data_IF_021733526116
#
_entry.id   IF_021733526116
#
_cell.length_a   1.000
_cell.length_b   1.000
_cell.length_c   1.000
_cell.angle_alpha   90.00
_cell.angle_beta   90.00
_cell.angle_gamma   90.00
#
_symmetry.space_group_name_H-M   'P 1'
#
loop_
_entity.id
_entity.type
_entity.pdbx_description
1 polymer ?
#
# COMPACT_ATOMS: atom_id res chain seq x y z
N UNK A 1 -0.66 -19.67 -17.70
CA UNK A 1 -2.15 -19.08 -17.67
C UNK A 1 -2.50 -18.06 -18.45
N UNK A 2 -3.73 -17.72 -19.09
CA UNK A 2 -4.09 -16.79 -20.13
C UNK A 2 -4.78 -15.59 -19.04
N UNK A 3 -4.01 -14.04 -19.47
CA UNK A 3 -4.80 -13.22 -18.75
C UNK A 3 -5.41 -12.27 -19.62
N UNK A 4 -6.70 -11.89 -18.94
CA UNK A 4 -7.27 -11.35 -20.49
C UNK A 4 -7.08 -9.57 -19.86
N UNK A 5 -6.65 -8.63 -20.90
CA UNK A 5 -6.69 -7.34 -20.67
C UNK A 5 -7.95 -6.69 -20.18
N UNK A 6 -7.57 -5.91 -19.08
CA UNK A 6 -8.96 -4.95 -18.18
C UNK A 6 -9.77 -4.60 -19.24
N UNK A 7 -10.27 -4.64 -20.68
CA UNK A 7 -10.83 -4.64 -21.36
C UNK A 7 -12.01 -5.55 -21.77
N UNK A 8 -11.62 -6.29 -21.07
CA UNK A 8 -12.99 -7.64 -20.67
C UNK A 8 -13.72 -7.94 -19.78
N UNK A 9 -13.03 -7.63 -18.38
CA UNK A 9 -14.04 -7.78 -17.03
C UNK A 9 -15.04 -7.03 -16.43
N UNK A 10 -14.38 -5.81 -16.34
CA UNK A 10 -14.67 -4.62 -15.59
C UNK A 10 -15.85 -3.26 -16.56
N UNK A 11 -16.64 -3.21 -16.33
CA UNK A 11 -17.15 -2.30 -17.14
C UNK A 11 -16.63 -0.50 -16.55
N UNK A 12 -15.97 -0.25 -17.28
CA UNK A 12 -15.59 1.42 -16.95
C UNK A 12 -16.68 2.20 -17.00
N UNK A 13 -18.41 2.11 -17.60
CA UNK A 13 -19.42 2.71 -17.80
C UNK A 13 -19.58 3.39 -16.66
N UNK A 14 -19.76 3.00 -15.75
CA UNK A 14 -20.24 3.81 -14.05
C UNK A 14 -19.65 5.29 -13.76
N UNK A 15 -19.11 6.29 -15.24
CA UNK A 15 -18.48 7.49 -15.04
C UNK A 15 -19.07 8.45 -15.41
N UNK A 16 -20.21 8.28 -14.91
CA UNK A 16 -20.99 10.00 -14.60
C UNK A 16 -20.97 10.31 -13.36
N UNK A 17 -20.04 11.32 -12.84
CA UNK A 17 -19.84 11.78 -11.72
C UNK A 17 -19.38 11.79 -10.09
N UNK A 18 -18.54 10.65 -10.73
CA UNK A 18 -18.31 9.92 -9.28
C UNK A 18 -16.49 10.31 -8.82
N UNK A 19 -16.42 11.53 -8.02
CA UNK A 19 -15.48 11.30 -7.43
C UNK A 19 -14.60 10.27 -6.85
N UNK A 20 -13.02 11.23 -6.93
CA UNK A 20 -11.90 9.76 -7.29
C UNK A 20 -12.19 8.72 -5.62
N UNK A 21 -12.88 9.52 -4.64
CA UNK A 21 -13.20 8.74 -3.51
C UNK A 21 -14.46 7.53 -3.69
N UNK A 22 -15.20 7.31 -4.43
CA UNK A 22 -16.23 6.60 -4.99
C UNK A 22 -15.85 5.37 -5.65
N UNK A 23 -14.59 5.12 -6.46
CA UNK A 23 -14.09 3.87 -6.93
C UNK A 23 -14.59 2.70 -5.97
N UNK A 24 -14.96 2.11 -6.73
CA UNK A 24 -15.18 0.16 -6.11
C UNK A 24 -13.93 -0.23 -5.82
N UNK A 25 -13.84 -0.89 -4.26
CA UNK A 25 -12.27 -1.72 -4.26
C UNK A 25 -12.83 -3.31 -4.78
N UNK A 26 -12.16 -3.63 -5.19
CA UNK A 26 -12.28 -5.56 -5.98
C UNK A 26 -11.24 -6.21 -4.86
N UNK A 27 -11.02 -7.29 -4.42
CA UNK A 27 -10.05 -8.07 -4.22
C UNK A 27 -9.69 -8.92 -5.48
N UNK A 28 -8.15 -8.65 -5.37
CA UNK A 28 -7.04 -9.54 -6.04
C UNK A 28 -6.27 -10.71 -5.63
N UNK A 29 -7.05 -11.81 -5.82
CA UNK A 29 -6.32 -13.37 -5.30
C UNK A 29 -4.75 -13.55 -6.36
N UNK A 30 -4.17 -14.55 -5.68
CA UNK A 30 -2.94 -14.74 -6.61
C UNK A 30 -2.30 -13.96 -7.34
N UNK A 31 -2.15 -12.48 -6.60
CA UNK A 31 -1.86 -11.45 -7.53
C UNK A 31 -0.17 -10.68 -7.58
N UNK A 32 0.15 -10.54 -8.69
CA UNK A 32 1.55 -10.38 -8.55
C UNK A 32 1.90 -8.91 -9.67
N UNK A 33 2.80 -8.39 -8.79
CA UNK A 33 2.76 -7.02 -9.62
C UNK A 33 4.24 -6.88 -10.44
N UNK A 34 4.10 -6.57 -11.36
CA UNK A 34 5.35 -6.22 -12.35
C UNK A 34 5.34 -4.47 -12.86
N UNK A 35 6.89 -4.10 -12.68
CA UNK A 35 7.59 -3.14 -14.26
C UNK A 35 7.73 -4.00 -15.19
N UNK A 36 8.32 -2.85 -16.45
CA UNK A 36 9.03 -3.52 -17.63
C UNK A 36 10.22 -2.82 -17.14
N UNK A 37 11.05 -3.84 -17.93
CA UNK A 37 12.48 -3.62 -18.02
C UNK A 37 12.90 -2.50 -19.68
N UNK A 38 13.80 -2.13 -19.62
CA UNK A 38 14.04 -1.28 -20.99
C UNK A 38 13.68 -2.61 -22.34
N UNK A 39 13.98 -3.52 -22.23
CA UNK A 39 13.61 -4.55 -23.28
C UNK A 39 12.17 -4.89 -23.07
N UNK A 40 11.11 -4.54 -22.35
CA UNK A 40 9.55 -4.70 -22.16
C UNK A 40 9.72 -5.75 -21.21
N UNK A 41 10.31 -6.62 -20.79
CA UNK A 41 10.11 -7.88 -20.16
C UNK A 41 9.62 -7.54 -18.67
N UNK A 42 8.81 -8.05 -18.25
CA UNK A 42 8.58 -8.11 -17.10
C UNK A 42 9.16 -8.46 -15.80
N UNK A 43 9.06 -7.84 -14.73
CA UNK A 43 9.91 -8.28 -13.90
C UNK A 43 9.66 -8.08 -12.64
N UNK A 44 9.12 -8.54 -11.43
CA UNK A 44 8.51 -8.36 -10.19
C UNK A 44 8.80 -6.64 -9.58
N UNK A 45 7.98 -6.08 -9.20
CA UNK A 45 8.27 -4.98 -8.83
C UNK A 45 7.49 -4.52 -7.39
N UNK A 46 7.80 -3.72 -6.43
CA UNK A 46 6.93 -3.20 -5.42
C UNK A 46 5.81 -2.17 -5.62
N UNK A 47 5.02 -2.34 -5.67
CA UNK A 47 3.90 -1.64 -6.32
C UNK A 47 4.10 -0.17 -5.36
N UNK A 48 4.31 0.22 -4.46
CA UNK A 48 4.69 1.61 -3.71
C UNK A 48 5.53 2.03 -4.12
N UNK A 49 6.25 1.54 -5.25
CA UNK A 49 7.55 1.95 -6.49
C UNK A 49 6.79 2.72 -7.76
N UNK A 50 5.11 2.61 -7.72
CA UNK A 50 4.30 3.15 -8.93
C UNK A 50 4.98 4.36 -9.58
N UNK A 51 5.29 5.26 -8.75
CA UNK A 51 5.93 6.47 -9.01
C UNK A 51 7.28 6.74 -9.35
N UNK A 52 8.32 5.75 -9.15
CA UNK A 52 9.49 5.26 -9.65
C UNK A 52 9.70 4.35 -11.25
N UNK A 53 8.75 3.16 -10.79
CA UNK A 53 9.25 2.33 -11.71
C UNK A 53 8.15 2.07 -12.60
N UNK A 54 7.24 3.05 -12.26
CA UNK A 54 5.31 3.10 -13.37
C UNK A 54 5.55 3.69 -14.56
N UNK A 55 4.24 3.46 -15.39
CA UNK A 55 3.53 2.51 -15.13
C UNK A 55 3.43 1.11 -15.05
N UNK A 56 3.10 0.59 -13.86
CA UNK A 56 3.47 -0.67 -13.44
C UNK A 56 2.05 -1.93 -14.06
N UNK A 57 2.46 -3.19 -14.08
CA UNK A 57 1.48 -4.34 -14.64
C UNK A 57 1.13 -5.15 -13.41
N UNK A 58 -0.51 -5.21 -13.22
CA UNK A 58 -0.94 -5.94 -11.97
C UNK A 58 -1.97 -6.79 -12.81
N UNK A 59 -1.53 -8.06 -12.07
CA UNK A 59 -1.63 -9.67 -12.49
C UNK A 59 -2.62 -10.21 -11.27
N UNK A 60 -3.73 -10.97 -11.33
CA UNK A 60 -4.20 -11.75 -10.52
C UNK A 60 -5.45 -12.28 -10.86
N UNK A 61 -6.35 -12.68 -10.03
CA UNK A 61 -7.74 -13.48 -9.94
C UNK A 61 -8.69 -12.37 -9.36
N UNK A 62 -9.83 -11.70 -10.07
CA UNK A 62 -10.41 -10.78 -9.84
C UNK A 62 -11.26 -11.99 -8.81
N UNK A 63 -11.92 -11.90 -7.80
CA UNK A 63 -13.27 -12.11 -6.96
C UNK A 63 -13.79 -10.87 -7.07
N UNK A 64 -15.22 -10.77 -7.19
CA UNK A 64 -16.31 -10.08 -7.53
C UNK A 64 -17.41 -10.61 -5.90
N UNK A 65 -18.04 -9.80 -5.26
CA UNK A 65 -19.06 -9.97 -4.45
C UNK A 65 -20.43 -9.59 -5.18
N UNK A 66 -21.26 -10.24 -4.90
CA UNK A 66 -22.46 -9.68 -5.37
C UNK A 66 -23.10 -8.50 -5.36
N UNK A 67 -22.78 -7.43 -4.93
CA UNK A 67 -23.06 -6.02 -4.43
C UNK A 67 -21.85 -5.52 -5.35
N UNK A 68 -20.95 -5.58 -6.01
CA UNK A 68 -20.37 -5.27 -6.88
C UNK A 68 -20.28 -5.92 -8.50
N UNK A 69 -21.21 -6.67 -8.20
CA UNK A 69 -21.76 -7.22 -9.69
C UNK A 69 -22.14 -6.60 -10.89
N UNK A 70 -22.43 -5.51 -10.18
CA UNK A 70 -22.64 -4.10 -11.05
C UNK A 70 -21.60 -3.57 -12.21
N UNK A 71 -20.72 -3.63 -11.51
CA UNK A 71 -18.81 -3.11 -12.09
C UNK A 71 -18.92 -3.97 -13.11
N UNK A 72 -19.20 -5.55 -13.33
CA UNK A 72 -18.78 -6.03 -14.52
C UNK A 72 -19.62 -5.95 -15.58
N UNK A 73 -18.73 -6.65 -16.79
CA UNK A 73 -19.29 -6.31 -17.80
C UNK A 73 -20.03 -7.31 -18.36
N UNK A 74 -19.77 -8.39 -17.61
CA UNK A 74 -20.59 -9.65 -17.52
C UNK A 74 -20.86 -10.41 -16.32
N UNK A 75 -22.22 -9.79 -15.34
CA UNK A 75 -22.32 -10.51 -14.11
C UNK A 75 -21.71 -11.99 -13.53
N UNK A 76 -22.47 -12.54 -15.31
CA UNK A 76 -22.35 -14.00 -14.97
C UNK A 76 -20.91 -14.45 -14.61
N UNK A 77 -20.29 -13.40 -14.94
CA UNK A 77 -18.21 -14.00 -14.83
C UNK A 77 -17.70 -13.01 -13.43
N UNK A 78 -18.41 -13.42 -12.03
CA UNK A 78 -17.80 -13.03 -11.41
C UNK A 78 -16.93 -13.23 -10.01
N UNK A 79 -15.55 -14.01 -11.00
CA UNK A 79 -14.70 -14.84 -11.39
C UNK A 79 -13.61 -14.86 -12.67
N UNK A 80 -12.87 -13.87 -12.46
CA UNK A 80 -11.79 -14.17 -13.81
C UNK A 80 -10.03 -13.50 -13.22
N UNK A 81 -9.41 -14.29 -14.45
CA UNK A 81 -7.91 -13.85 -14.51
C UNK A 81 -8.09 -12.65 -15.23
N UNK A 82 -7.10 -11.48 -14.84
CA UNK A 82 -7.13 -10.37 -15.28
C UNK A 82 -5.82 -9.65 -15.03
N UNK A 83 -4.98 -8.57 -16.25
CA UNK A 83 -4.61 -7.91 -15.74
C UNK A 83 -4.57 -6.50 -15.74
N UNK A 84 -4.62 -5.70 -15.42
CA UNK A 84 -4.30 -4.34 -15.55
C UNK A 84 -2.90 -3.94 -16.03
N UNK A 85 -3.08 -2.96 -17.05
CA UNK A 85 -1.38 -2.99 -17.94
C UNK A 85 -1.49 -1.91 -17.68
N UNK A 86 -1.73 -0.78 -16.74
CA UNK A 86 -1.49 0.14 -16.27
C UNK A 86 -2.04 0.73 -15.15
N UNK A 87 -0.66 0.56 -14.23
CA UNK A 87 -1.36 1.20 -12.73
C UNK A 87 -0.48 2.49 -12.63
N UNK A 88 -0.74 3.36 -11.82
CA UNK A 88 -0.31 4.47 -11.79
C UNK A 88 -0.33 5.08 -10.31
N UNK A 89 -0.60 3.98 -9.56
CA UNK A 89 -0.98 4.85 -7.83
C UNK A 89 -1.57 3.67 -7.32
N UNK A 90 -1.04 3.92 -5.84
CA UNK A 90 -1.09 2.60 -4.75
C UNK A 90 -1.85 3.15 -3.49
N UNK A 91 -2.28 2.79 -2.73
CA UNK A 91 -2.67 3.20 -1.41
C UNK A 91 -2.55 1.90 -0.55
N UNK A 92 -2.56 2.58 0.71
CA UNK A 92 -1.96 1.82 1.63
C UNK A 92 -2.91 2.18 2.98
N UNK A 93 -2.79 0.87 3.59
CA UNK A 93 -4.20 1.03 5.00
C UNK A 93 -3.83 0.46 5.69
N UNK A 94 -4.24 0.26 7.20
CA UNK A 94 -4.28 -0.73 8.09
C UNK A 94 -5.59 -0.41 9.07
N UNK A 95 -5.90 -1.91 9.51
CA UNK A 95 -7.31 -2.24 10.41
C UNK A 95 -6.86 -3.70 10.96
N UNK A 96 -7.70 -4.56 11.10
CA UNK A 96 -7.17 -5.56 11.90
C UNK A 96 -5.60 -5.91 11.11
N UNK A 97 -5.45 -5.58 10.28
CA UNK A 97 -4.29 -6.31 9.07
C UNK A 97 -4.06 -5.38 8.47
N UNK A 98 -2.53 -5.13 8.04
CA UNK A 98 -1.72 -4.08 6.80
C UNK A 98 -2.46 -4.44 5.75
N UNK A 99 -3.07 -3.64 4.68
CA UNK A 99 -3.15 -4.22 3.41
C UNK A 99 -3.08 -2.97 2.08
N UNK A 100 -2.53 -3.25 0.99
CA UNK A 100 -2.24 -2.68 -0.23
C UNK A 100 -3.45 -2.88 -1.29
N UNK A 101 -3.38 -1.62 -1.87
CA UNK A 101 -4.14 -1.29 -3.07
C UNK A 101 -3.48 -0.75 -4.31
N UNK A 102 -4.02 -1.44 -5.51
CA UNK A 102 -3.05 -1.16 -6.70
C UNK A 102 -4.24 -0.22 -7.03
N UNK A 103 -4.26 1.06 -8.12
CA UNK A 103 -5.15 1.77 -8.85
C UNK A 103 -5.27 0.87 -10.20
N UNK A 104 -6.70 0.70 -10.86
CA UNK A 104 -6.92 0.80 -12.05
C UNK A 104 -7.75 1.35 -12.21
N UNK A 105 -8.03 1.47 -13.74
CA UNK A 105 -9.05 2.23 -14.81
C UNK A 105 -10.72 2.08 -14.17
N UNK A 106 -10.67 1.07 -14.03
CA UNK A 106 -12.22 0.79 -12.94
C UNK A 106 -12.74 0.22 -11.55
N UNK A 107 -11.08 0.84 -10.81
CA UNK A 107 -11.32 0.90 -9.24
C UNK A 107 -10.05 0.47 -8.48
N UNK A 108 -10.32 -0.17 -7.48
CA UNK A 108 -9.30 0.15 -6.30
C UNK A 108 -8.78 -1.76 -6.40
N UNK A 109 -7.90 -2.21 -6.45
CA UNK A 109 -7.15 -3.55 -5.92
C UNK A 109 -6.56 -4.28 -4.88
N UNK A 110 -7.06 -4.92 -3.69
CA UNK A 110 -6.62 -5.27 -2.71
C UNK A 110 -5.74 -6.40 -3.32
N UNK A 111 -4.49 -6.31 -2.90
CA UNK A 111 -3.55 -7.12 -3.41
C UNK A 111 -3.23 -8.27 -2.29
N UNK A 112 -4.25 -9.55 -2.68
CA UNK A 112 -3.81 -10.93 -1.83
C UNK A 112 -2.60 -11.71 -2.62
N UNK A 113 -1.30 -11.77 -2.33
CA UNK A 113 -0.85 -11.93 -2.93
C UNK A 113 -0.01 -13.36 -3.07
N UNK A 114 0.15 -13.99 -4.77
CA UNK A 114 0.57 -14.84 -5.14
C UNK A 114 1.82 -15.66 -4.28
N UNK A 115 2.17 -16.98 -3.98
CA UNK A 115 3.18 -17.14 -3.44
C UNK A 115 4.17 -16.68 -4.33
N UNK A 116 4.65 -16.58 -4.74
CA UNK A 116 5.53 -15.45 -6.21
C UNK A 116 6.11 -14.22 -5.48
N UNK A 117 5.02 -13.65 -5.15
CA UNK A 117 4.81 -11.91 -4.85
C UNK A 117 4.70 -12.34 -3.38
N UNK A 118 4.48 -13.03 -2.14
CA UNK A 118 4.07 -12.91 -0.66
C UNK A 118 5.47 -12.38 -0.10
N UNK A 119 6.52 -12.67 -0.40
CA UNK A 119 7.81 -12.02 0.29
C UNK A 119 8.25 -10.48 -0.16
N UNK A 120 7.65 -9.83 -1.14
CA UNK A 120 7.49 -8.73 -1.80
C UNK A 120 6.17 -8.13 -0.71
N UNK A 121 4.74 -8.92 -0.35
CA UNK A 121 4.21 -8.08 0.08
C UNK A 121 4.02 -8.26 1.48
N UNK A 122 4.73 -8.73 2.25
CA UNK A 122 5.10 -9.36 3.39
C UNK A 122 6.27 -8.01 3.65
N UNK A 123 6.90 -8.15 2.88
CA UNK A 123 7.98 -6.67 3.21
C UNK A 123 7.29 -5.55 3.35
N UNK A 124 6.25 -5.30 1.85
CA UNK A 124 5.46 -4.26 2.00
C UNK A 124 4.66 -3.67 3.79
N UNK A 125 3.58 -5.08 4.34
CA UNK A 125 3.11 -5.26 5.32
C UNK A 125 3.77 -4.90 6.58
N UNK A 126 4.96 -5.27 6.94
CA UNK A 126 5.88 -4.60 8.23
C UNK A 126 6.26 -3.16 7.94
N UNK A 127 6.55 -2.75 6.72
CA UNK A 127 6.77 -1.32 6.61
C UNK A 127 5.56 -0.35 6.95
N UNK A 128 4.25 -0.89 6.15
CA UNK A 128 2.85 -0.29 6.81
C UNK A 128 2.43 -0.28 8.17
N UNK A 129 2.99 -1.37 8.87
CA UNK A 129 2.85 -1.29 10.17
C UNK A 129 3.58 -0.78 11.33
N UNK A 130 4.94 -0.83 10.67
CA UNK A 130 5.80 0.27 11.40
C UNK A 130 5.01 1.60 11.15
N UNK A 131 4.89 2.50 10.10
CA UNK A 131 4.33 3.55 9.61
C UNK A 131 2.92 3.94 10.68
N UNK A 132 2.19 2.87 10.60
CA UNK A 132 0.83 3.54 11.76
C UNK A 132 1.04 3.01 12.92
N UNK A 133 1.97 1.91 13.22
CA UNK A 133 2.61 1.79 15.17
C UNK A 133 3.06 3.20 15.30
N UNK A 134 4.22 3.53 14.93
CA UNK A 134 4.73 4.66 14.86
C UNK A 134 4.00 6.36 15.10
N UNK A 135 2.76 6.34 13.70
CA UNK A 135 1.87 7.28 14.41
C UNK A 135 0.87 7.39 15.67
N UNK A 136 0.47 5.97 15.52
CA UNK A 136 -0.61 5.83 17.47
C UNK A 136 0.68 6.43 18.71
N UNK A 137 2.17 5.56 18.33
CA UNK A 137 2.86 6.25 19.42
C UNK A 137 2.81 7.55 19.66
N UNK A 138 3.13 8.28 18.39
CA UNK A 138 2.74 10.04 18.36
C UNK A 138 1.69 10.51 18.77
N UNK A 139 0.67 10.00 18.90
CA UNK A 139 -0.80 10.86 18.69
C UNK A 139 -1.61 10.13 20.30
N UNK A 140 -0.84 9.11 21.03
CA UNK A 140 -0.64 8.78 22.12
C UNK A 140 -0.02 9.72 23.02
N UNK A 141 1.10 10.15 22.40
CA UNK A 141 2.20 10.98 23.09
C UNK A 141 1.31 12.41 23.37
N UNK A 142 0.75 13.14 22.26
CA UNK A 142 -0.11 14.25 21.89
C UNK A 142 -1.07 14.54 22.86
N UNK A 143 -2.04 13.10 23.21
CA UNK A 143 -3.38 13.17 23.87
C UNK A 143 -2.86 13.49 25.24
N UNK A 144 -1.66 13.07 25.88
CA UNK A 144 -1.32 13.14 27.33
C UNK A 144 -1.04 14.58 27.59
N UNK A 145 -0.20 15.45 26.94
CA UNK A 145 0.59 16.41 26.60
C UNK A 145 -0.90 17.77 26.36
N UNK A 146 -0.80 18.66 26.95
CA UNK A 146 -1.15 19.98 26.64
C UNK A 146 -0.90 20.49 25.80
N UNK A 147 -2.48 20.95 25.10
CA UNK A 147 -2.60 21.78 23.33
C UNK A 147 -1.50 22.53 23.02
N UNK A 148 -0.85 23.38 24.09
CA UNK A 148 0.89 23.81 23.96
C UNK A 148 2.05 23.30 23.92
N UNK A 149 2.03 22.13 24.04
CA UNK A 149 2.96 21.16 24.40
C UNK A 149 3.34 20.38 23.32
N UNK A 150 2.53 19.85 22.46
CA UNK A 150 2.35 18.96 21.51
C UNK A 150 3.81 18.82 20.65
N UNK A 151 3.97 19.54 20.45
CA UNK A 151 5.38 20.31 19.93
C UNK A 151 6.50 19.31 20.64
N UNK A 152 6.59 19.47 21.65
CA UNK A 152 7.91 18.30 22.74
C UNK A 152 7.74 17.06 22.56
N UNK A 153 5.82 16.68 22.79
CA UNK A 153 6.13 15.26 22.00
C UNK A 153 6.37 14.83 20.72
N UNK A 154 6.55 15.68 19.39
CA UNK A 154 7.07 15.55 18.63
C UNK A 154 8.54 15.60 18.27
N UNK A 155 9.39 15.98 19.41
CA UNK A 155 10.48 16.14 19.60
C UNK A 155 11.35 14.77 20.37
N UNK A 156 10.34 13.77 20.54
CA UNK A 156 10.94 12.40 21.27
C UNK A 156 11.73 11.86 20.11
N UNK A 157 12.90 11.32 21.41
CA UNK A 157 14.05 10.67 20.48
C UNK A 157 13.59 9.68 19.98
N UNK A 158 13.83 8.83 18.80
CA UNK A 158 13.44 7.73 17.65
C UNK A 158 13.22 6.64 18.13
N UNK A 159 14.25 6.66 19.11
CA UNK A 159 14.47 5.11 19.87
C UNK A 159 13.41 4.61 20.82
N UNK A 160 12.74 6.22 21.35
CA UNK A 160 11.79 5.81 22.18
C UNK A 160 10.74 5.35 21.51
N UNK A 161 10.42 6.00 20.53
CA UNK A 161 9.55 5.74 19.49
C UNK A 161 9.40 3.84 18.85
N UNK A 162 9.97 3.75 18.49
CA UNK A 162 10.92 2.57 18.12
C UNK A 162 10.87 1.35 19.25
N UNK A 163 11.31 1.39 20.58
CA UNK A 163 10.51 0.83 21.58
C UNK A 163 9.12 0.72 21.70
N UNK A 164 8.39 1.51 21.85
CA UNK A 164 6.91 1.49 21.65
C UNK A 164 6.46 0.92 21.03
N UNK A 165 7.14 0.69 19.56
CA UNK A 165 6.87 -0.05 18.02
C UNK A 165 6.87 -1.41 18.76
N UNK A 166 7.85 -1.91 19.01
CA UNK A 166 8.72 -3.08 19.46
C UNK A 166 7.48 -3.83 20.64
N UNK A 167 7.26 -3.13 21.69
CA UNK A 167 6.38 -3.50 22.53
C UNK A 167 5.26 -3.92 22.26
N UNK A 168 4.70 -2.82 21.20
CA UNK A 168 3.45 -3.18 20.46
C UNK A 168 2.99 -4.07 19.35
N UNK A 169 3.90 -4.64 18.97
CA UNK A 169 3.94 -5.78 18.11
C UNK A 169 4.28 -6.81 18.69
N UNK A 170 4.83 -6.83 19.85
CA UNK A 170 5.13 -8.01 20.60
C UNK A 170 5.57 -9.33 20.25
N UNK A 171 6.79 -9.25 18.48
CA UNK A 171 7.18 -10.16 18.00
C UNK A 171 8.95 -10.12 19.05
N UNK A 172 9.12 -9.55 19.94
CA UNK A 172 10.57 -10.23 20.70
C UNK A 172 11.44 -9.39 19.58
N UNK A 173 11.28 -8.39 18.46
CA UNK A 173 12.00 -8.00 18.13
C UNK A 173 13.35 -6.88 18.89
N UNK A 174 14.44 -7.15 18.63
CA UNK A 174 15.23 -6.15 19.27
C UNK A 174 15.60 -4.60 18.41
N UNK A 175 15.81 -3.42 19.29
CA UNK A 175 15.86 -2.21 18.99
C UNK A 175 16.74 -2.17 17.75
N UNK A 176 17.97 -2.96 17.38
CA UNK A 176 18.53 -2.95 16.56
C UNK A 176 17.79 -3.57 15.03
N UNK A 177 17.15 -4.81 15.64
CA UNK A 177 16.35 -5.51 14.05
C UNK A 177 15.08 -3.93 13.93
N UNK A 178 14.11 -3.36 14.95
CA UNK A 178 13.54 -2.38 14.57
C UNK A 178 14.10 -1.15 13.55
N UNK A 179 15.53 -0.63 13.87
CA UNK A 179 15.88 0.52 13.11
C UNK A 179 15.99 -0.37 11.46
N UNK A 180 16.72 -1.74 11.42
CA UNK A 180 16.45 -2.11 10.49
C UNK A 180 15.78 -2.00 9.70
N UNK A 181 14.30 -2.48 10.02
CA UNK A 181 12.86 -2.49 9.35
C UNK A 181 12.43 -0.73 9.60
N UNK A 182 13.57 0.14 9.71
CA UNK A 182 13.10 1.35 9.65
C UNK A 182 13.56 1.88 8.26
N UNK A 183 14.34 0.79 7.97
CA UNK A 183 15.13 1.35 6.54
C UNK A 183 13.82 1.23 5.76
N UNK A 184 13.24 0.43 5.69
CA UNK A 184 11.81 -0.11 5.06
C UNK A 184 11.18 1.42 4.53
N UNK A 185 10.74 1.96 5.62
CA UNK A 185 10.06 3.24 5.50
C UNK A 185 11.10 4.84 4.82
N UNK A 186 12.25 4.59 4.99
CA UNK A 186 12.97 5.43 4.33
C UNK A 186 13.15 4.97 2.75
N UNK A 187 13.52 3.67 2.47
CA UNK A 187 12.50 3.18 0.85
C UNK A 187 11.32 3.59 0.46
N UNK A 188 10.49 3.60 1.19
CA UNK A 188 9.08 4.00 0.58
C UNK A 188 9.15 5.30 0.60
N UNK A 189 9.90 6.33 1.30
CA UNK A 189 10.01 7.80 1.34
C UNK A 189 10.44 8.47 0.87
N UNK A 190 11.31 8.06 0.04
CA UNK A 190 12.63 8.81 -0.07
C UNK A 190 12.31 8.87 -1.98
N UNK A 191 11.66 7.64 -2.10
CA UNK A 191 10.91 7.50 -3.78
C UNK A 191 9.79 8.03 -3.91
N UNK A 192 9.14 8.40 -2.90
CA UNK A 192 7.90 8.86 -3.37
C UNK A 192 7.70 10.94 -3.39
N UNK A 193 8.35 11.40 -4.04
CA UNK A 193 8.32 12.95 -3.91
C UNK A 193 6.73 13.85 -3.72
N UNK A 194 5.90 12.78 -4.06
CA UNK A 194 4.31 13.66 -3.60
C UNK A 194 4.07 13.24 -2.17
N UNK A 195 4.27 11.39 -2.05
CA UNK A 195 3.82 11.65 -0.41
C UNK A 195 4.79 12.04 0.46
N UNK A 196 5.98 12.57 0.05
CA UNK A 196 6.71 13.32 0.75
C UNK A 196 6.39 14.89 1.95
N UNK A 197 5.35 15.06 1.45
CA UNK A 197 5.08 16.27 2.35
C UNK A 197 4.66 15.83 3.78
N UNK A 198 3.89 14.75 3.84
CA UNK A 198 3.77 13.90 4.94
C UNK A 198 4.87 13.23 5.72
N UNK A 199 5.43 12.48 4.27
CA UNK A 199 6.69 11.67 4.94
C UNK A 199 8.18 12.35 5.28
N UNK A 200 8.23 13.47 4.55
CA UNK A 200 9.08 14.36 5.06
C UNK A 200 8.96 14.95 6.45
N UNK A 201 7.98 15.09 6.92
CA UNK A 201 7.50 15.48 7.93
C UNK A 201 8.06 15.01 9.56
N UNK A 202 8.15 13.82 8.87
CA UNK A 202 8.32 12.74 10.07
C UNK A 202 10.15 12.49 9.84
N UNK A 203 10.57 12.44 8.54
CA UNK A 203 12.20 12.06 8.32
C UNK A 203 13.00 13.39 8.50
N UNK A 204 12.47 14.47 7.84
CA UNK A 204 13.17 15.52 8.23
C UNK A 204 13.32 15.80 9.62
N UNK A 205 12.36 15.97 10.46
CA UNK A 205 12.58 15.93 11.82
C UNK A 205 13.69 14.42 13.06
N UNK A 206 13.84 13.86 11.81
CA UNK A 206 14.65 12.80 12.72
C UNK A 206 16.67 13.47 12.58
N UNK A 207 16.38 14.72 11.66
CA UNK A 207 18.06 14.45 11.29
C UNK A 207 18.34 15.81 11.95
N UNK A 208 17.26 16.90 13.03
CA UNK A 208 17.99 17.92 13.61
C UNK A 208 17.61 17.65 15.24
#
# INVERSE_FOLDING_TARGET
MNYSANRGAISAAVLGTASINEFPTFVLDDAIIYRKDTNGKLVVANVCNVNLDGPLVVRGKLEVEDELELHLRKPSKNTAYIEISVCEGYSIGYGPWPAVWASGRAGWYEINPSDDYRRMHEYMCEGITLYYKIMDAYDSMGETVPKGRKYKAWQTPIEKVLFKYSVAIGDGATIAEVQRRSDILSEMADRNKRGAVLFSQIVIRCQY
#
